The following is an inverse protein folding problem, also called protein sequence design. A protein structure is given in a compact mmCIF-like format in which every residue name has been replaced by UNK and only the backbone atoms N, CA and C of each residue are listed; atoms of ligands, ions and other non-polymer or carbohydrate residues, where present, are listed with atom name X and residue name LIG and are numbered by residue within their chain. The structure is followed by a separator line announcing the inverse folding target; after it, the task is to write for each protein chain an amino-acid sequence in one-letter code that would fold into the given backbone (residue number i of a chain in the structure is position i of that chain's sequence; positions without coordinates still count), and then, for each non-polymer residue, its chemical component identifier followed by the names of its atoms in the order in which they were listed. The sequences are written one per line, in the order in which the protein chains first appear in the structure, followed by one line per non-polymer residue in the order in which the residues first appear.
data_IF_849840401550
#
_entry.id   IF_849840401550
#
_cell.length_a   1.000
_cell.length_b   1.000
_cell.length_c   1.000
_cell.angle_alpha   90.00
_cell.angle_beta   90.00
_cell.angle_gamma   90.00
#
_symmetry.space_group_name_H-M   'P 1'
#
loop_
_entity.id
_entity.type
_entity.pdbx_description
1 polymer ?
#
# COMPACT_ATOMS: atom_id res chain seq x y z
N UNK A 1 40.19 -22.53 -4.41
CA UNK A 1 40.67 -21.11 -4.05
C UNK A 1 39.57 -20.71 -2.75
N UNK A 2 40.09 -20.68 -1.72
CA UNK A 2 39.04 -19.58 -0.75
C UNK A 2 39.49 -18.32 -0.61
N UNK A 3 39.12 -17.39 -0.68
CA UNK A 3 39.36 -15.87 -0.04
C UNK A 3 37.92 -15.59 0.31
N UNK A 4 37.68 -14.88 1.78
CA UNK A 4 37.21 -14.37 2.84
C UNK A 4 36.08 -14.15 3.24
N UNK A 5 35.76 -14.41 3.96
CA UNK A 5 34.82 -14.03 5.07
C UNK A 5 35.48 -12.78 5.99
N UNK A 6 34.96 -11.54 6.61
CA UNK A 6 35.42 -10.81 7.65
C UNK A 6 35.35 -9.82 6.90
N UNK A 7 34.07 -8.82 7.64
CA UNK A 7 33.97 -7.43 7.66
C UNK A 7 32.88 -7.30 8.65
N UNK A 8 32.92 -7.25 10.37
CA UNK A 8 32.85 -7.05 11.19
C UNK A 8 31.45 -6.15 11.05
N UNK A 9 29.88 -6.95 11.89
CA UNK A 9 30.25 -7.14 13.42
C UNK A 9 31.04 -5.98 14.77
N UNK A 10 30.65 -5.12 14.60
CA UNK A 10 30.34 -4.22 15.52
C UNK A 10 29.65 -2.93 15.00
N UNK A 11 28.64 -3.41 15.37
CA UNK A 11 27.48 -2.45 15.49
C UNK A 11 26.31 -3.20 16.52
N UNK A 12 26.91 -3.61 17.48
CA UNK A 12 26.22 -5.00 18.54
C UNK A 12 26.67 -4.93 19.97
N UNK A 13 27.22 -3.75 20.31
CA UNK A 13 27.92 -3.77 21.77
C UNK A 13 28.41 -2.78 22.70
N UNK A 14 27.33 -1.45 21.88
CA UNK A 14 27.18 -0.51 23.48
C UNK A 14 25.91 0.55 23.28
N UNK A 15 25.26 -0.50 23.98
CA UNK A 15 23.80 0.40 24.61
C UNK A 15 23.36 -0.21 25.83
N UNK A 16 24.31 -0.69 26.58
CA UNK A 16 23.99 -1.10 27.93
C UNK A 16 24.82 -1.22 29.00
N UNK A 17 25.21 0.01 29.25
CA UNK A 17 25.80 0.31 30.49
C UNK A 17 25.81 1.92 30.62
N UNK A 18 25.70 2.95 31.55
CA UNK A 18 25.33 4.03 31.60
C UNK A 18 26.66 4.79 31.25
N UNK A 19 26.72 5.84 30.82
CA UNK A 19 27.54 7.73 31.11
C UNK A 19 28.71 7.87 31.72
N UNK A 20 29.22 8.34 30.80
CA UNK A 20 30.34 9.29 31.08
C UNK A 20 30.39 10.51 29.94
N UNK A 21 30.15 11.68 30.34
CA UNK A 21 30.64 12.79 28.80
C UNK A 21 31.41 12.79 29.85
N UNK A 22 32.62 13.01 28.80
CA UNK A 22 34.14 13.88 29.27
C UNK A 22 34.02 15.16 28.85
N UNK A 23 33.67 16.28 30.07
CA UNK A 23 34.34 17.35 30.40
C UNK A 23 35.93 17.53 29.85
N UNK A 24 35.97 18.66 29.37
CA UNK A 24 37.02 19.54 29.52
C UNK A 24 37.46 20.19 27.84
N UNK A 25 37.24 21.41 28.12
CA UNK A 25 37.46 22.81 27.26
C UNK A 25 36.91 24.06 27.40
N UNK A 26 37.11 24.82 28.17
CA UNK A 26 36.36 26.35 28.51
C UNK A 26 37.89 27.18 28.71
N UNK A 27 38.28 27.31 27.14
CA UNK A 27 38.93 28.29 27.35
C UNK A 27 38.81 29.78 26.33
N UNK A 28 38.50 30.90 26.85
CA UNK A 28 38.68 31.52 25.71
C UNK A 28 37.78 31.99 24.47
N UNK A 29 36.63 33.04 24.38
CA UNK A 29 36.53 33.90 23.50
C UNK A 29 35.92 34.81 23.75
N UNK A 30 37.02 35.85 24.16
CA UNK A 30 35.65 37.24 23.60
C UNK A 30 34.47 37.75 24.18
N UNK A 31 34.74 38.11 25.89
CA UNK A 31 33.36 39.58 26.33
C UNK A 31 34.31 40.66 25.89
N UNK A 32 33.50 40.96 24.40
CA UNK A 32 33.71 42.35 24.44
C UNK A 32 32.33 42.79 25.01
N UNK A 33 32.83 44.18 26.09
CA UNK A 33 32.12 44.46 27.03
C UNK A 33 31.40 45.56 26.38
N UNK A 34 30.04 45.67 26.12
CA UNK A 34 29.69 47.15 25.26
C UNK A 34 29.75 47.95 26.71
N UNK A 35 30.30 48.35 27.30
CA UNK A 35 30.06 50.01 28.14
C UNK A 35 29.54 50.99 27.76
N UNK A 36 28.01 50.70 28.08
CA UNK A 36 27.22 51.69 27.47
C UNK A 36 25.74 51.53 27.99
N UNK A 37 25.19 50.48 28.33
CA UNK A 37 23.66 50.11 28.20
C UNK A 37 23.42 49.55 30.30
N UNK A 38 23.42 50.44 30.68
CA UNK A 38 23.14 50.15 31.85
C UNK A 38 21.96 51.16 32.72
N UNK A 39 20.94 50.94 32.28
CA UNK A 39 19.85 51.63 33.10
C UNK A 39 18.58 50.61 32.68
N UNK A 40 18.22 49.78 32.58
CA UNK A 40 17.24 48.80 32.44
C UNK A 40 17.24 47.31 33.62
N UNK A 41 16.26 47.59 34.38
CA UNK A 41 16.73 46.17 35.30
C UNK A 41 16.55 44.92 34.45
N UNK A 42 17.55 44.16 34.60
CA UNK A 42 17.54 42.97 34.29
C UNK A 42 16.43 42.02 34.74
N UNK A 43 14.72 41.56 34.14
CA UNK A 43 14.05 40.67 33.96
C UNK A 43 14.77 39.52 33.99
N UNK A 44 14.41 39.30 35.42
CA UNK A 44 15.32 37.61 35.66
C UNK A 44 14.44 36.93 34.62
N UNK A 45 15.73 36.17 33.85
CA UNK A 45 14.50 34.69 32.86
C UNK A 45 14.65 33.71 34.11
N UNK A 46 13.78 34.13 34.33
CA UNK A 46 12.94 32.85 35.39
C UNK A 46 12.89 31.64 34.42
N UNK A 47 13.54 30.40 34.24
CA UNK A 47 13.56 29.01 33.84
C UNK A 47 12.36 28.45 34.23
N UNK A 48 11.01 28.97 33.91
CA UNK A 48 10.22 27.88 34.37
C UNK A 48 10.07 26.74 34.13
N UNK A 49 10.61 25.68 35.12
CA UNK A 49 10.70 24.28 35.31
C UNK A 49 9.27 23.52 34.58
N UNK A 50 9.76 22.63 33.55
CA UNK A 50 8.44 22.45 33.01
C UNK A 50 7.44 21.73 34.17
N UNK A 51 6.23 21.38 34.32
CA UNK A 51 5.58 21.70 35.19
C UNK A 51 5.55 19.67 35.35
N UNK A 52 5.60 19.04 36.75
CA UNK A 52 6.21 17.53 36.48
C UNK A 52 4.84 17.27 36.39
N UNK A 53 5.04 15.96 35.32
CA UNK A 53 4.03 15.26 34.73
C UNK A 53 2.88 14.00 36.38
N UNK A 54 1.96 14.57 35.83
CA UNK A 54 0.79 13.80 36.61
C UNK A 54 1.44 12.00 36.29
N UNK A 55 0.93 11.54 37.67
CA UNK A 55 0.70 9.97 37.57
C UNK A 55 0.17 9.49 36.42
N UNK A 56 -1.75 10.04 35.96
CA UNK A 56 -2.44 10.37 34.88
C UNK A 56 -2.01 10.20 33.99
N UNK A 57 -0.94 10.93 33.62
CA UNK A 57 -0.08 11.69 32.40
C UNK A 57 0.58 10.96 31.92
N UNK A 58 1.69 10.02 33.08
CA UNK A 58 2.40 8.73 32.54
C UNK A 58 1.68 8.00 32.29
N UNK A 59 0.55 7.47 32.90
CA UNK A 59 -0.63 6.21 32.45
C UNK A 59 -0.55 6.34 31.47
N UNK A 60 -1.25 7.63 30.95
CA UNK A 60 -1.75 7.85 29.55
C UNK A 60 -0.87 7.60 28.36
N UNK A 61 0.08 8.45 28.54
CA UNK A 61 1.52 8.13 27.25
C UNK A 61 2.27 6.29 27.41
N UNK A 62 2.16 5.98 28.74
CA UNK A 62 2.25 4.11 28.57
C UNK A 62 1.85 3.35 27.95
N UNK A 63 -0.06 3.79 27.89
CA UNK A 63 -1.07 2.66 27.32
C UNK A 63 -0.70 3.56 25.71
N UNK A 64 -0.65 4.66 25.65
CA UNK A 64 -0.47 4.84 23.77
C UNK A 64 0.78 4.22 23.27
N UNK A 65 1.76 4.28 24.28
CA UNK A 65 3.22 3.66 23.47
C UNK A 65 2.78 1.97 23.35
N UNK A 66 2.28 1.16 24.41
CA UNK A 66 1.79 0.26 24.41
C UNK A 66 0.85 -0.45 22.96
N UNK A 67 0.11 0.16 22.78
CA UNK A 67 -0.82 0.36 21.77
C UNK A 67 0.43 0.67 20.57
N UNK A 68 0.69 1.71 20.72
CA UNK A 68 1.69 1.87 19.42
C UNK A 68 2.55 0.41 19.05
N UNK A 69 3.09 -0.29 19.82
CA UNK A 69 3.88 -1.34 19.88
C UNK A 69 2.61 -2.34 18.98
N UNK A 70 1.76 -2.44 19.65
CA UNK A 70 1.06 -3.72 19.55
C UNK A 70 0.72 -3.74 17.62
N UNK A 71 -0.11 -2.26 17.41
CA UNK A 71 -0.14 -1.51 15.93
C UNK A 71 1.00 -1.74 14.80
N UNK A 72 2.07 -1.50 15.56
CA UNK A 72 3.29 -1.58 14.47
C UNK A 72 3.58 -3.23 14.61
N UNK A 73 3.28 -4.34 15.07
CA UNK A 73 3.35 -5.81 15.67
C UNK A 73 2.92 -6.21 14.35
N UNK A 74 1.35 -5.85 14.38
CA UNK A 74 -0.06 -6.50 14.05
C UNK A 74 0.65 -5.82 12.36
N UNK A 75 0.85 -4.63 12.06
CA UNK A 75 1.56 -4.15 10.86
C UNK A 75 2.26 -5.09 9.55
N UNK A 76 3.35 -5.31 10.81
CA UNK A 76 4.38 -6.45 10.37
C UNK A 76 3.87 -7.27 9.99
N UNK A 77 3.05 -8.10 10.48
CA UNK A 77 2.75 -9.29 10.77
C UNK A 77 1.60 -9.50 9.10
N UNK A 78 0.85 -8.26 9.01
CA UNK A 78 0.05 -8.85 7.75
C UNK A 78 1.22 -7.94 6.63
N UNK A 79 2.10 -7.30 6.85
CA UNK A 79 2.86 -7.05 5.57
C UNK A 79 3.66 -8.38 5.04
N UNK A 80 4.22 -9.15 6.68
CA UNK A 80 4.80 -10.38 6.07
C UNK A 80 4.03 -11.48 5.62
N UNK A 81 2.54 -11.63 5.80
CA UNK A 81 1.74 -12.42 5.01
C UNK A 81 1.22 -11.88 3.84
N UNK A 82 1.19 -11.00 3.91
CA UNK A 82 1.31 -10.54 2.13
C UNK A 82 2.34 -10.35 1.48
N UNK A 83 3.23 -10.45 1.56
CA UNK A 83 4.97 -11.14 1.18
C UNK A 83 4.62 -12.30 0.32
N UNK A 84 4.51 -13.26 1.41
CA UNK A 84 4.40 -14.56 1.70
C UNK A 84 3.27 -15.39 0.34
N UNK A 85 2.04 -14.28 0.70
CA UNK A 85 1.03 -14.79 -0.84
C UNK A 85 1.58 -14.15 -2.20
N UNK A 86 1.93 -12.71 -1.84
CA UNK A 86 2.59 -12.23 -3.04
C UNK A 86 3.55 -12.89 -3.89
N UNK A 87 4.61 -13.39 -3.28
CA UNK A 87 5.93 -14.78 -3.78
C UNK A 87 4.62 -15.94 -4.23
N UNK A 88 3.71 -16.23 -3.80
CA UNK A 88 3.38 -17.34 -4.51
C UNK A 88 2.40 -17.56 -5.01
N UNK A 89 2.20 -16.04 -5.64
CA UNK A 89 0.91 -15.47 -6.83
C UNK A 89 2.01 -15.96 -8.48
N UNK A 90 1.29 -16.47 -8.73
CA UNK A 90 1.74 -16.98 -10.13
C UNK A 90 1.22 -15.85 -11.38
N UNK A 91 2.00 -15.88 -12.45
CA UNK A 91 1.54 -14.98 -13.79
C UNK A 91 1.61 -13.57 -13.61
N UNK A 92 2.59 -13.20 -12.72
CA UNK A 92 2.55 -12.08 -12.59
C UNK A 92 3.40 -11.27 -13.66
N UNK A 93 3.00 -9.86 -14.82
CA UNK A 93 3.71 -9.33 -15.51
C UNK A 93 5.01 -9.14 -15.26
N UNK A 94 6.14 -9.11 -15.99
CA UNK A 94 7.15 -8.37 -16.00
C UNK A 94 7.51 -6.88 -15.63
N UNK A 95 8.16 -6.59 -14.84
CA UNK A 95 7.95 -5.34 -13.83
C UNK A 95 8.13 -4.24 -15.18
N UNK A 96 8.87 -4.14 -16.39
CA UNK A 96 8.49 -3.10 -17.46
C UNK A 96 7.61 -3.56 -18.38
N UNK A 97 6.61 -4.67 -18.75
CA UNK A 97 5.17 -4.42 -19.11
C UNK A 97 4.52 -3.11 -18.59
N UNK A 98 3.83 -2.86 -19.80
CA UNK A 98 3.17 -1.65 -19.49
C UNK A 98 1.44 -2.22 -19.85
N UNK A 99 0.36 -1.48 -19.39
CA UNK A 99 -0.91 -1.76 -19.77
C UNK A 99 -1.60 -0.37 -19.65
N UNK A 100 -2.01 -0.16 -21.10
CA UNK A 100 -2.76 0.99 -21.60
C UNK A 100 -4.30 1.22 -21.63
N UNK A 101 -4.82 1.89 -20.91
CA UNK A 101 -6.39 2.05 -20.54
C UNK A 101 -6.77 3.52 -21.78
N UNK A 102 -7.20 3.18 -22.85
CA UNK A 102 -7.52 4.50 -23.59
C UNK A 102 -8.40 5.45 -22.63
N UNK A 103 -8.35 6.91 -23.31
CA UNK A 103 -8.99 8.16 -22.95
C UNK A 103 -10.83 7.83 -23.46
N UNK A 104 -11.71 8.44 -22.87
CA UNK A 104 -12.73 8.29 -22.96
C UNK A 104 -13.88 9.38 -22.02
N UNK A 105 -14.67 9.67 -22.80
CA UNK A 105 -15.96 10.65 -21.84
C UNK A 105 -15.11 11.85 -21.11
N UNK A 106 -14.08 12.90 -22.08
CA UNK A 106 -13.82 13.57 -21.41
C UNK A 106 -12.34 13.20 -20.20
N UNK A 107 -12.45 11.96 -20.01
CA UNK A 107 -11.25 11.35 -19.16
C UNK A 107 -10.27 10.82 -19.57
N UNK A 108 -9.04 11.72 -18.80
CA UNK A 108 -7.33 11.12 -19.46
C UNK A 108 -7.07 9.75 -20.16
N UNK A 109 -6.40 9.13 -20.96
CA UNK A 109 -5.61 7.94 -20.77
C UNK A 109 -4.98 7.68 -19.50
N UNK A 110 -4.91 6.30 -19.46
CA UNK A 110 -3.92 6.13 -18.43
C UNK A 110 -2.63 4.90 -18.87
N UNK A 111 -1.59 5.41 -18.22
CA UNK A 111 -0.63 3.56 -18.55
C UNK A 111 -0.17 3.46 -17.32
N UNK A 112 0.05 2.04 -16.96
CA UNK A 112 0.32 1.48 -15.80
C UNK A 112 1.33 0.48 -15.81
N UNK A 113 2.50 0.33 -15.28
CA UNK A 113 3.69 -0.33 -15.50
C UNK A 113 3.28 -1.65 -14.65
N UNK A 114 4.05 -2.92 -15.11
CA UNK A 114 4.46 -3.88 -14.29
C UNK A 114 4.36 -4.16 -12.75
N UNK A 115 5.31 -3.11 -12.59
CA UNK A 115 5.65 -2.60 -11.26
C UNK A 115 4.34 -2.16 -10.82
N UNK A 116 3.44 -1.48 -11.12
CA UNK A 116 2.14 -1.27 -10.17
C UNK A 116 1.08 -2.25 -10.41
N UNK A 117 0.99 -3.20 -11.32
CA UNK A 117 -0.24 -3.86 -11.24
C UNK A 117 1.17 -5.18 -10.51
N UNK A 118 1.88 -5.52 -10.09
CA UNK A 118 2.59 -6.26 -8.80
C UNK A 118 2.43 -5.56 -7.47
N UNK A 119 2.25 -4.32 -7.32
CA UNK A 119 2.06 -3.52 -6.44
C UNK A 119 0.60 -3.72 -5.81
N UNK A 120 -0.15 -3.50 -6.62
CA UNK A 120 -1.56 -3.54 -6.73
C UNK A 120 -1.65 -4.80 -6.11
N UNK A 121 -1.37 -6.08 -6.79
CA UNK A 121 -1.42 -7.37 -6.41
C UNK A 121 -0.99 -7.71 -4.76
N UNK A 122 0.45 -7.29 -4.24
CA UNK A 122 0.67 -6.75 -2.79
C UNK A 122 -0.35 -6.43 -2.52
N UNK A 123 -0.67 -5.23 -2.58
CA UNK A 123 -1.63 -4.39 -1.72
C UNK A 123 -3.13 -5.57 -1.33
N UNK A 124 -3.05 -5.86 -2.56
CA UNK A 124 -4.54 -6.91 -2.34
C UNK A 124 -4.31 -8.13 -1.29
N UNK A 125 -3.14 -8.67 -1.33
CA UNK A 125 -2.94 -9.35 -0.34
C UNK A 125 -3.25 -8.97 0.89
N UNK A 126 -2.08 -7.62 0.89
CA UNK A 126 -2.21 -6.96 1.84
C UNK A 126 -3.77 -6.68 3.31
N UNK A 127 -4.58 -6.11 1.88
CA UNK A 127 -6.04 -5.90 2.21
C UNK A 127 -6.92 -6.82 2.65
N UNK A 128 -6.42 -7.84 2.25
CA UNK A 128 -7.23 -9.51 2.62
C UNK A 128 -6.62 -10.02 4.13
N UNK A 129 -5.73 -9.56 4.25
CA UNK A 129 -5.38 -9.92 6.12
C UNK A 129 -5.69 -8.81 6.81
N UNK A 130 -5.56 -7.46 6.16
CA UNK A 130 -6.53 -6.46 7.24
C UNK A 130 -8.25 -6.62 7.60
N UNK A 131 -8.81 -7.15 6.71
CA UNK A 131 -10.42 -7.05 6.32
C UNK A 131 -10.56 -8.13 7.17
N UNK A 132 -9.68 -9.14 7.86
CA UNK A 132 -10.05 -10.46 8.25
C UNK A 132 -10.42 -9.87 9.80
N UNK A 133 -9.72 -8.89 10.46
CA UNK A 133 -9.23 -8.29 11.94
C UNK A 133 -10.78 -6.58 11.92
N UNK A 134 -11.68 -6.81 10.92
CA UNK A 134 -12.16 -5.47 10.88
C UNK A 134 -13.93 -5.68 10.85
N UNK A 135 -14.81 -5.15 11.19
CA UNK A 135 -15.94 -5.28 11.88
C UNK A 135 -16.63 -5.56 9.75
N UNK A 136 -17.81 -5.99 9.96
CA UNK A 136 -18.56 -6.38 8.68
C UNK A 136 -18.74 -5.36 7.85
N UNK A 137 -19.41 -4.04 8.60
CA UNK A 137 -19.34 -2.87 8.04
C UNK A 137 -18.15 -1.69 7.41
N UNK A 138 -16.91 -2.31 8.06
CA UNK A 138 -15.68 -1.88 8.01
C UNK A 138 -15.16 -2.69 6.55
N UNK A 139 -15.21 -3.72 6.74
CA UNK A 139 -14.80 -4.92 5.17
C UNK A 139 -15.31 -4.42 4.07
N UNK A 140 -16.83 -3.75 4.33
CA UNK A 140 -17.76 -3.36 3.09
C UNK A 140 -17.37 -2.33 2.24
N UNK A 141 -16.34 -1.41 3.17
CA UNK A 141 -15.64 -0.67 2.47
C UNK A 141 -14.22 -0.62 2.22
N UNK A 142 -13.91 -1.88 2.25
CA UNK A 142 -12.76 -2.50 1.50
C UNK A 142 -12.54 -1.85 0.04
N UNK A 143 -11.49 -2.10 -1.03
CA UNK A 143 -11.26 -1.53 -2.15
C UNK A 143 -11.27 -3.14 -2.53
N UNK A 144 -10.63 -4.16 -2.06
CA UNK A 144 -10.92 -5.64 -2.40
C UNK A 144 -12.06 -6.34 -2.66
N UNK A 145 -12.70 -6.75 -3.47
CA UNK A 145 -14.03 -6.94 -4.11
C UNK A 145 -14.11 -8.19 -4.65
N UNK A 146 -15.23 -9.30 -4.57
CA UNK A 146 -15.15 -10.55 -5.00
C UNK A 146 -15.26 -9.95 -7.04
N UNK A 147 -14.71 -10.43 -7.55
CA UNK A 147 -14.82 -10.69 -9.11
C UNK A 147 -15.72 -11.62 -9.58
N UNK A 148 -16.68 -11.54 -10.44
CA UNK A 148 -17.48 -13.11 -10.95
C UNK A 148 -17.49 -12.56 -12.15
N UNK A 149 -17.19 -13.51 -13.28
CA UNK A 149 -16.73 -13.54 -14.49
C UNK A 149 -18.08 -13.67 -15.44
N UNK A 150 -19.50 -13.32 -14.87
CA UNK A 150 -20.39 -14.10 -15.24
C UNK A 150 -20.84 -13.56 -16.49
N UNK A 151 -20.13 -12.72 -17.82
CA UNK A 151 -20.40 -12.18 -18.84
C UNK A 151 -20.15 -13.11 -20.08
N UNK A 152 -19.28 -14.10 -19.60
CA UNK A 152 -19.03 -15.47 -20.80
C UNK A 152 -20.25 -16.63 -20.68
N UNK A 153 -21.28 -16.24 -19.99
CA UNK A 153 -22.25 -17.37 -19.60
C UNK A 153 -23.43 -16.63 -21.07
N UNK A 154 -23.44 -15.61 -21.65
CA UNK A 154 -24.65 -14.97 -22.35
C UNK A 154 -24.38 -13.78 -22.79
N UNK A 155 -23.84 -13.63 -23.44
CA UNK A 155 -23.54 -12.31 -24.47
C UNK A 155 -25.16 -12.18 -25.32
N UNK A 156 -25.61 -11.03 -24.48
CA UNK A 156 -27.11 -10.65 -25.08
C UNK A 156 -26.67 -10.64 -26.94
N UNK A 157 -27.86 -11.16 -27.64
CA UNK A 157 -27.74 -11.13 -29.01
C UNK A 157 -27.15 -9.48 -29.07
N UNK A 158 -26.66 -8.97 -30.01
CA UNK A 158 -26.22 -7.23 -30.25
C UNK A 158 -25.36 -7.25 -29.31
N UNK A 159 -24.58 -7.27 -27.91
CA UNK A 159 -24.11 -6.94 -26.89
C UNK A 159 -22.80 -7.44 -27.44
N UNK A 160 -21.95 -6.61 -27.90
CA UNK A 160 -20.32 -7.46 -28.55
C UNK A 160 -19.84 -7.15 -26.80
N UNK A 161 -19.31 -8.32 -26.30
CA UNK A 161 -18.63 -9.03 -25.24
C UNK A 161 -17.14 -8.74 -25.62
N UNK A 162 -16.79 -7.51 -24.24
CA UNK A 162 -15.56 -6.86 -24.43
C UNK A 162 -14.46 -8.14 -23.70
N UNK A 163 -13.50 -8.97 -24.13
CA UNK A 163 -13.17 -10.06 -23.57
C UNK A 163 -12.86 -9.57 -22.27
N UNK A 164 -12.93 -10.84 -21.37
CA UNK A 164 -12.58 -10.57 -19.88
C UNK A 164 -11.48 -11.42 -19.65
N UNK A 165 -10.60 -11.43 -18.60
CA UNK A 165 -9.40 -12.45 -18.65
C UNK A 165 -10.09 -13.38 -18.14
N UNK A 166 -9.65 -14.41 -18.71
CA UNK A 166 -10.11 -16.09 -18.79
C UNK A 166 -9.93 -16.32 -17.41
N UNK A 167 -11.13 -16.99 -16.55
CA UNK A 167 -10.64 -17.36 -15.21
C UNK A 167 -11.40 -18.98 -14.96
N UNK A 168 -10.65 -19.32 -14.03
CA UNK A 168 -10.74 -20.96 -13.75
C UNK A 168 -12.39 -21.13 -13.56
N UNK A 169 -12.88 -21.59 -14.07
CA UNK A 169 -14.48 -22.26 -13.47
C UNK A 169 -14.61 -23.75 -13.60
N UNK A 170 -15.02 -23.83 -11.98
CA UNK A 170 -15.23 -25.19 -11.89
C UNK A 170 -16.99 -25.59 -11.88
N UNK A 171 -17.23 -25.89 -13.31
CA UNK A 171 -18.70 -26.10 -14.06
C UNK A 171 -19.55 -26.75 -13.01
N UNK A 172 -19.01 -28.14 -11.97
CA UNK A 172 -19.17 -29.02 -10.95
C UNK A 172 -19.35 -28.58 -9.61
N UNK A 173 -19.11 -26.83 -9.49
CA UNK A 173 -19.59 -25.95 -8.27
C UNK A 173 -20.28 -25.01 -8.72
N UNK A 174 -21.32 -24.83 -8.22
CA UNK A 174 -22.42 -23.75 -7.43
C UNK A 174 -22.10 -22.18 -7.41
N UNK A 175 -20.60 -22.69 -6.49
CA UNK A 175 -19.58 -21.89 -5.94
C UNK A 175 -18.23 -22.09 -6.76
N UNK A 176 -17.75 -21.63 -7.95
CA UNK A 176 -16.71 -21.62 -8.43
C UNK A 176 -15.97 -20.66 -7.43
N UNK A 177 -15.04 -20.59 -6.65
CA UNK A 177 -13.68 -19.72 -5.70
C UNK A 177 -14.07 -18.24 -6.93
N UNK A 178 -14.65 -17.10 -6.90
CA UNK A 178 -14.42 -15.56 -7.29
C UNK A 178 -13.34 -15.48 -7.15
N UNK A 179 -13.03 -14.54 -8.66
CA UNK A 179 -11.68 -13.74 -8.87
C UNK A 179 -11.96 -12.59 -7.93
N UNK A 180 -10.76 -11.98 -7.44
CA UNK A 180 -11.01 -11.02 -6.83
C UNK A 180 -10.28 -10.00 -7.28
N UNK A 181 -11.21 -8.20 -7.58
CA UNK A 181 -10.53 -7.33 -8.12
C UNK A 181 -10.10 -6.04 -6.95
N UNK A 182 -8.81 -5.56 -7.39
CA UNK A 182 -8.32 -4.26 -6.56
C UNK A 182 -7.74 -3.37 -7.23
N UNK A 183 -8.06 -2.33 -7.26
CA UNK A 183 -7.94 -0.97 -8.11
C UNK A 183 -6.50 -0.96 -8.16
N UNK A 184 -5.90 -0.28 -9.40
CA UNK A 184 -4.55 0.36 -9.70
C UNK A 184 -4.39 1.55 -9.14
N UNK A 185 -3.82 1.94 -8.66
CA UNK A 185 -3.42 3.88 -8.44
C UNK A 185 -3.81 4.30 -9.57
N UNK A 186 -4.44 5.81 -9.02
CA UNK A 186 -4.62 6.82 -10.29
C UNK A 186 -3.89 8.05 -10.21
N UNK A 187 -2.86 7.93 -11.31
CA UNK A 187 -1.58 8.66 -11.37
C UNK A 187 -2.34 10.13 -11.60
N UNK A 188 -3.21 10.17 -12.37
CA UNK A 188 -3.74 11.87 -12.77
C UNK A 188 -4.59 12.75 -11.60
N UNK A 189 -5.46 11.57 -11.23
CA UNK A 189 -5.71 12.30 -9.37
C UNK A 189 -5.92 11.06 -8.19
N UNK A 190 -4.72 10.60 -7.09
CA UNK A 190 -4.96 9.82 -6.11
C UNK A 190 -6.05 9.64 -5.06
N UNK A 191 -7.12 10.96 -5.34
CA UNK A 191 -7.91 10.87 -4.79
C UNK A 191 -9.26 9.97 -5.03
N UNK A 192 -9.28 9.60 -5.97
CA UNK A 192 -10.01 9.08 -6.68
C UNK A 192 -10.14 8.06 -7.47
N UNK A 193 -11.57 7.09 -7.72
CA UNK A 193 -11.53 5.63 -8.03
C UNK A 193 -10.56 5.67 -9.46
N UNK A 194 -9.02 4.26 -9.45
CA UNK A 194 -8.56 4.39 -10.78
C UNK A 194 -9.88 3.65 -11.81
N UNK A 195 -9.70 4.03 -12.97
CA UNK A 195 -10.74 2.80 -13.47
C UNK A 195 -10.18 1.82 -14.42
N UNK A 196 -8.94 1.35 -13.56
CA UNK A 196 -8.55 0.16 -14.00
C UNK A 196 -8.43 -0.63 -12.61
N UNK A 197 -8.26 -1.96 -12.58
CA UNK A 197 -8.24 -2.99 -11.48
C UNK A 197 -7.56 -4.17 -12.00
N UNK A 198 -6.87 -5.09 -10.91
CA UNK A 198 -5.98 -6.03 -11.31
C UNK A 198 -7.16 -7.17 -10.46
N UNK A 199 -7.03 -8.31 -11.53
CA UNK A 199 -7.80 -9.62 -11.29
C UNK A 199 -6.58 -10.97 -10.54
N UNK A 200 -6.65 -11.49 -9.69
CA UNK A 200 -6.51 -12.70 -9.06
C UNK A 200 -7.63 -13.61 -8.84
N UNK A 201 -7.31 -14.82 -8.79
CA UNK A 201 -7.89 -16.01 -8.34
C UNK A 201 -7.01 -16.82 -7.91
N UNK A 202 -7.59 -18.02 -6.55
CA UNK A 202 -7.12 -18.35 -5.78
C UNK A 202 -7.59 -19.65 -6.24
N UNK A 203 -6.49 -20.22 -6.25
CA UNK A 203 -6.16 -21.86 -7.01
C UNK A 203 -6.37 -22.86 -5.77
N UNK A 204 -6.43 -23.99 -6.34
CA UNK A 204 -7.17 -25.28 -5.76
C UNK A 204 -5.92 -25.48 -4.51
N UNK A 205 -4.65 -25.67 -5.04
CA UNK A 205 -4.03 -25.56 -3.98
C UNK A 205 -3.63 -24.22 -3.12
N UNK A 206 -4.24 -23.65 -2.88
CA UNK A 206 -4.70 -23.10 -1.80
C UNK A 206 -3.66 -21.33 -2.22
N UNK A 207 -3.30 -20.97 -3.25
CA UNK A 207 -1.88 -20.10 -3.81
C UNK A 207 -2.90 -19.30 -4.94
N UNK A 208 -2.76 -18.04 -5.00
CA UNK A 208 -3.36 -17.14 -6.05
C UNK A 208 -2.39 -17.20 -7.46
N UNK A 209 -3.42 -16.56 -8.19
CA UNK A 209 -2.65 -16.90 -9.98
C UNK A 209 -3.32 -15.22 -10.40
N UNK A 210 -2.43 -14.81 -10.80
CA UNK A 210 -2.98 -13.58 -11.76
C UNK A 210 -3.42 -13.90 -12.92
N UNK A 211 -4.65 -13.27 -12.99
CA UNK A 211 -5.45 -13.35 -14.43
C UNK A 211 -5.16 -12.16 -15.35
N UNK A 212 -5.37 -11.09 -15.04
CA UNK A 212 -5.13 -9.94 -15.75
C UNK A 212 -5.65 -8.67 -15.19
N UNK A 213 -5.60 -7.39 -16.18
CA UNK A 213 -5.66 -5.90 -15.84
C UNK A 213 -7.04 -5.68 -16.51
N UNK A 214 -8.28 -5.73 -15.96
CA UNK A 214 -9.52 -4.88 -16.55
C UNK A 214 -9.84 -3.57 -16.19
N UNK A 215 -10.55 -2.64 -17.20
CA UNK A 215 -10.55 -1.20 -16.91
C UNK A 215 -12.16 -1.26 -17.17
N UNK A 216 -12.68 -0.67 -16.22
CA UNK A 216 -13.90 0.12 -16.57
C UNK A 216 -14.11 1.03 -18.24
N UNK A 217 -14.69 0.96 -19.28
CA UNK A 217 -14.72 2.01 -20.33
C UNK A 217 -15.55 3.10 -19.93
N UNK A 218 -14.10 3.89 -20.15
CA UNK A 218 -14.30 5.61 -19.92
C UNK A 218 -14.94 6.47 -20.85
N UNK A 219 -15.46 5.79 -21.90
CA UNK A 219 -16.22 6.93 -22.75
C UNK A 219 -18.00 6.68 -22.11
N UNK A 220 -18.04 6.13 -20.92
CA UNK A 220 -19.53 6.13 -20.37
C UNK A 220 -19.40 7.26 -19.00
N UNK A 221 -20.66 7.95 -19.89
CA UNK A 221 -20.84 9.28 -18.94
C UNK A 221 -22.19 9.04 -18.01
N UNK A 222 -22.42 10.01 -16.93
CA UNK A 222 -23.39 9.91 -16.10
C UNK A 222 -24.78 9.20 -16.70
N UNK A 223 -25.58 9.84 -17.57
CA UNK A 223 -26.62 9.60 -18.60
C UNK A 223 -26.73 8.21 -18.93
N UNK A 224 -25.58 7.62 -19.06
CA UNK A 224 -25.25 6.01 -19.74
C UNK A 224 -25.41 4.99 -18.47
N UNK A 225 -25.50 5.06 -17.10
CA UNK A 225 -25.42 4.13 -15.78
C UNK A 225 -25.82 3.30 -16.10
N UNK A 226 -27.12 2.99 -16.56
CA UNK A 226 -27.97 2.22 -16.83
C UNK A 226 -28.05 0.57 -17.72
N UNK A 227 -26.69 0.53 -18.44
CA UNK A 227 -26.33 -0.96 -19.29
C UNK A 227 -25.70 -1.46 -18.27
N UNK A 228 -25.77 -1.91 -17.09
CA UNK A 228 -24.57 -2.39 -16.33
C UNK A 228 -23.92 -3.65 -16.21
N UNK A 229 -23.88 -3.97 -17.43
CA UNK A 229 -23.02 -5.23 -17.66
C UNK A 229 -21.69 -5.99 -18.37
N UNK A 230 -21.60 -4.91 -19.12
CA UNK A 230 -20.28 -5.03 -20.28
C UNK A 230 -19.44 -3.86 -20.36
N UNK A 231 -19.29 -3.21 -19.41
CA UNK A 231 -18.51 -1.71 -19.44
C UNK A 231 -17.10 -2.02 -18.99
N UNK A 232 -16.72 -3.54 -18.37
CA UNK A 232 -15.22 -4.03 -17.97
C UNK A 232 -14.96 -4.81 -19.60
N UNK A 233 -13.61 -4.27 -19.48
CA UNK A 233 -12.72 -4.70 -20.24
C UNK A 233 -11.25 -5.16 -20.06
N UNK A 234 -10.76 -6.28 -20.79
CA UNK A 234 -9.59 -6.73 -19.96
C UNK A 234 -8.10 -5.81 -21.08
N UNK A 235 -7.58 -5.08 -20.05
CA UNK A 235 -6.43 -4.18 -20.62
C UNK A 235 -5.33 -5.39 -21.08
N UNK A 236 -4.78 -5.03 -22.35
CA UNK A 236 -3.87 -6.12 -23.00
C UNK A 236 -2.46 -5.70 -22.15
N UNK A 237 -1.81 -6.49 -21.62
CA UNK A 237 -0.04 -6.42 -21.40
C UNK A 237 0.82 -6.33 -22.64
N UNK A 238 1.07 -5.00 -22.66
CA UNK A 238 2.07 -4.98 -24.12
C UNK A 238 3.86 -4.97 -23.32
N UNK A 239 4.56 -6.44 -23.59
CA UNK A 239 5.78 -6.84 -23.14
C UNK A 239 6.59 -5.87 -23.77
N UNK A 240 7.37 -5.50 -23.34
CA UNK A 240 8.45 -4.61 -23.73
C UNK A 240 9.63 -5.47 -24.48
N UNK A 241 9.64 -5.75 -26.01
CA UNK A 241 10.70 -6.44 -26.25
C UNK A 241 11.96 -6.11 -25.97
N UNK A 242 12.65 -6.63 -26.03
CA UNK A 242 14.35 -6.43 -25.84
C UNK A 242 15.01 -5.95 -26.83
N UNK A 243 15.47 -4.73 -26.20
CA UNK A 243 16.57 -4.43 -27.29
C UNK A 243 17.84 -5.06 -27.17
#
# INVERSE_FOLDING_TARGET
MRFNVILSVTFLASFAAGLVIPSNEVESRGLEIRDGLIDDPVDSIVFKRDPKRTKAQKARTAAARTERIKKKGEKKASFQAAAKAHKKTTNLPARTSTFHVPAGGGKPAHTYTGKDVRKAVFDSHREAQRIKTLSKTQAKKSPLKSFSNHPHESPKPGGGAKPLPHMTVDKTKKHTQPGREFPLPNHHNPSTPSPARVITQKTKGGHYTFKGVISHDQSRTDKTKGAGYNDHFQVKERKRKGK
#
